data_IF_355358575010
#
_entry.id   IF_355358575010
#
_cell.length_a   1.000
_cell.length_b   1.000
_cell.length_c   1.000
_cell.angle_alpha   90.00
_cell.angle_beta   90.00
_cell.angle_gamma   90.00
#
_symmetry.space_group_name_H-M   'P 1'
#
loop_
_entity.id
_entity.type
_entity.pdbx_description
1 polymer ?
#
# COMPACT_ATOMS: atom_id res chain seq x y z
N UNK A 1 -3.58 15.11 22.06
CA UNK A 1 -3.90 13.59 21.65
C UNK A 1 -2.65 13.17 21.08
N UNK A 2 -2.27 11.87 20.86
CA UNK A 2 -1.30 10.87 20.74
C UNK A 2 -0.65 10.75 19.50
N UNK A 3 0.01 11.01 18.53
CA UNK A 3 0.67 10.60 17.74
C UNK A 3 1.39 9.78 17.45
N UNK A 4 1.62 9.06 18.92
CA UNK A 4 2.47 8.01 19.10
C UNK A 4 1.20 6.20 19.10
N UNK A 5 -0.12 6.90 18.92
CA UNK A 5 -1.10 5.50 18.75
C UNK A 5 -0.49 4.94 17.49
N UNK A 6 -0.82 5.72 16.55
CA UNK A 6 -0.95 5.51 14.92
C UNK A 6 0.51 5.03 14.74
N UNK A 7 1.70 5.33 15.19
CA UNK A 7 3.08 4.20 15.05
C UNK A 7 3.21 3.13 15.70
N UNK A 8 2.01 2.96 17.22
CA UNK A 8 2.47 1.51 17.33
C UNK A 8 1.58 0.69 16.77
N UNK A 9 0.36 1.30 16.34
CA UNK A 9 -0.48 -0.01 15.69
C UNK A 9 -0.01 -0.36 14.13
N UNK A 10 0.97 0.39 13.51
CA UNK A 10 1.71 0.43 12.43
C UNK A 10 2.65 -0.88 12.65
N UNK A 11 3.66 -0.51 13.83
CA UNK A 11 4.48 -1.29 14.11
C UNK A 11 4.08 -2.89 14.98
N UNK A 12 3.15 -2.65 15.35
CA UNK A 12 2.38 -4.00 15.85
C UNK A 12 1.91 -5.01 14.46
N UNK A 13 1.70 -4.29 13.29
CA UNK A 13 0.57 -5.05 12.03
C UNK A 13 1.86 -5.45 10.97
N UNK A 14 3.08 -4.47 11.01
CA UNK A 14 3.75 -4.88 9.95
C UNK A 14 4.65 -6.33 10.38
N UNK A 15 5.24 -7.09 9.17
CA UNK A 15 5.66 -8.15 10.14
C UNK A 15 6.84 -7.99 10.91
N UNK A 16 6.98 -9.07 11.52
CA UNK A 16 8.14 -9.01 12.01
C UNK A 16 9.40 -8.40 11.82
N UNK A 17 9.61 -9.54 10.27
CA UNK A 17 11.13 -9.28 9.72
C UNK A 17 11.11 -7.66 9.32
N UNK A 18 10.56 -6.76 9.09
CA UNK A 18 10.61 -5.24 8.48
C UNK A 18 9.99 -4.22 9.78
N UNK A 19 10.46 -4.89 11.11
CA UNK A 19 9.35 -4.14 12.32
C UNK A 19 10.54 -2.66 12.31
N UNK A 20 11.71 -3.27 12.42
CA UNK A 20 12.92 -2.26 11.97
C UNK A 20 12.81 -1.40 10.89
N UNK A 21 12.67 -1.24 10.05
CA UNK A 21 12.44 -0.45 8.57
C UNK A 21 11.33 0.19 9.04
N UNK A 22 10.24 -0.07 9.31
CA UNK A 22 9.20 0.46 9.73
C UNK A 22 9.57 1.59 10.91
N UNK A 23 10.18 1.30 11.69
CA UNK A 23 10.22 1.95 13.14
C UNK A 23 11.67 3.44 12.51
N UNK A 24 12.24 2.98 11.47
CA UNK A 24 12.77 3.93 11.11
C UNK A 24 12.52 4.82 10.10
N UNK A 25 11.73 4.55 9.43
CA UNK A 25 10.97 4.95 8.33
C UNK A 25 9.81 5.75 8.75
N UNK A 26 8.89 5.33 9.42
CA UNK A 26 7.86 6.50 10.93
C UNK A 26 8.78 7.24 11.31
N UNK A 27 9.83 6.99 12.22
CA UNK A 27 10.85 7.98 12.85
C UNK A 27 11.16 9.31 11.88
N UNK A 28 11.65 8.98 10.96
CA UNK A 28 11.77 10.04 9.43
C UNK A 28 10.66 10.71 8.93
N UNK A 29 9.29 9.74 8.98
CA UNK A 29 8.74 10.60 8.58
C UNK A 29 7.62 11.60 9.93
N UNK A 30 7.77 11.28 10.76
CA UNK A 30 7.62 11.73 12.23
C UNK A 30 8.04 13.28 12.41
N UNK A 31 9.67 13.04 11.98
CA UNK A 31 10.42 14.56 12.13
C UNK A 31 10.19 15.74 11.29
N UNK A 32 9.83 14.95 9.95
CA UNK A 32 9.83 16.32 9.47
C UNK A 32 7.91 16.61 8.79
N UNK A 33 7.03 17.34 9.74
CA UNK A 33 5.72 17.65 10.21
C UNK A 33 5.27 18.31 8.71
N UNK A 34 5.81 19.14 8.09
CA UNK A 34 5.95 19.93 7.16
C UNK A 34 5.82 19.37 5.59
N UNK A 35 6.24 18.42 5.59
CA UNK A 35 6.26 17.03 4.92
C UNK A 35 5.00 16.35 4.84
N UNK A 36 5.09 15.23 5.83
CA UNK A 36 4.57 13.93 5.86
C UNK A 36 3.68 13.98 7.39
N UNK A 37 2.46 13.65 7.53
CA UNK A 37 1.97 13.61 8.98
C UNK A 37 0.73 13.10 9.04
N UNK A 38 0.01 12.46 9.90
CA UNK A 38 -0.92 11.34 9.78
C UNK A 38 -2.35 12.06 10.43
N UNK A 39 -3.56 11.73 9.74
CA UNK A 39 -4.47 12.15 10.90
C UNK A 39 -5.00 10.88 12.55
N UNK A 40 -5.58 10.89 12.99
CA UNK A 40 -6.15 10.37 13.90
C UNK A 40 -6.78 8.98 13.67
N UNK A 41 -6.74 8.99 12.08
CA UNK A 41 -7.61 7.35 11.87
C UNK A 41 -6.16 6.66 11.39
N UNK A 42 -4.85 7.22 10.97
CA UNK A 42 -4.01 6.67 10.35
C UNK A 42 -3.96 6.97 8.98
N UNK A 43 -4.63 7.98 8.29
CA UNK A 43 -5.15 8.36 7.08
C UNK A 43 -3.29 9.22 6.42
N UNK A 44 -3.08 9.46 5.76
CA UNK A 44 -1.73 10.36 4.98
C UNK A 44 -2.24 11.50 4.84
N UNK A 45 -0.97 12.94 5.46
CA UNK A 45 -0.94 13.70 5.67
C UNK A 45 0.09 14.12 4.93
N UNK A 46 -0.27 15.10 3.22
CA UNK A 46 1.18 15.49 2.54
C UNK A 46 1.49 17.12 2.52
N UNK A 47 1.95 17.11 3.04
CA UNK A 47 1.80 19.07 2.72
C UNK A 47 0.84 19.54 3.40
N UNK A 48 0.29 19.25 4.60
CA UNK A 48 -1.06 19.59 5.09
C UNK A 48 -2.08 19.06 4.51
N UNK A 49 -2.79 18.49 3.78
CA UNK A 49 -3.27 17.84 2.34
C UNK A 49 -3.71 16.35 2.64
N UNK A 50 -4.72 16.24 3.15
CA UNK A 50 -5.41 15.01 3.71
C UNK A 50 -5.06 14.16 2.35
N UNK A 51 -4.37 13.33 2.40
CA UNK A 51 -4.41 11.77 1.28
C UNK A 51 -5.91 10.81 1.33
N UNK A 52 -7.08 11.12 0.50
CA UNK A 52 -8.59 10.45 0.95
C UNK A 52 -7.94 8.90 0.67
N UNK A 53 -9.08 7.99 1.46
CA UNK A 53 -8.79 6.80 1.33
C UNK A 53 -7.40 5.89 1.59
N UNK A 54 -6.25 6.71 2.20
CA UNK A 54 -4.94 6.78 2.16
C UNK A 54 -5.05 5.46 3.68
N UNK A 55 -4.11 4.83 4.03
CA UNK A 55 -3.74 4.68 5.23
C UNK A 55 -2.40 3.88 5.48
N UNK A 56 -2.28 4.48 6.72
CA UNK A 56 -0.41 4.72 7.08
C UNK A 56 0.35 3.35 6.87
N UNK A 57 -0.47 2.19 7.42
CA UNK A 57 -0.23 0.79 7.71
C UNK A 57 -0.08 0.20 6.19
N UNK A 58 -0.85 0.35 5.38
CA UNK A 58 -0.83 -0.58 4.10
C UNK A 58 0.26 0.60 2.99
N UNK A 59 0.38 1.65 3.44
CA UNK A 59 1.56 2.29 2.65
C UNK A 59 2.95 2.31 3.06
N UNK A 60 3.16 1.76 4.76
CA UNK A 60 4.30 1.30 5.25
C UNK A 60 4.48 0.00 4.85
N UNK A 61 3.41 -0.87 4.94
CA UNK A 61 3.07 -2.43 4.00
C UNK A 61 3.98 -2.84 2.68
N UNK A 62 3.18 -1.35 1.90
CA UNK A 62 3.57 -1.89 0.81
C UNK A 62 5.20 -0.98 0.26
N UNK A 63 5.53 -0.16 1.33
CA UNK A 63 6.80 -0.03 0.92
C UNK A 63 8.08 -1.39 1.59
N UNK A 64 7.80 -1.58 2.33
CA UNK A 64 8.97 -2.30 3.19
C UNK A 64 8.60 -3.77 2.36
N UNK A 65 7.52 -4.19 2.12
CA UNK A 65 7.04 -5.66 1.55
C UNK A 65 7.04 -5.75 -0.28
N UNK A 66 8.57 -5.43 -0.54
CA UNK A 66 8.07 -5.64 -1.97
C UNK A 66 7.61 -6.68 -2.30
N UNK A 67 6.55 -6.61 -3.08
CA UNK A 67 6.05 -7.74 -3.67
C UNK A 67 6.72 -9.59 -3.18
N UNK A 68 6.39 -9.72 -2.00
CA UNK A 68 6.52 -11.64 -2.19
C UNK A 68 5.08 -11.91 -2.49
N UNK A 69 4.83 -11.42 -4.19
CA UNK A 69 3.40 -12.09 -4.65
C UNK A 69 2.19 -12.07 -3.86
N UNK A 70 1.76 -11.65 -2.92
CA UNK A 70 0.68 -11.65 -2.31
C UNK A 70 -0.07 -10.12 -2.04
N UNK A 71 0.77 -9.18 -1.93
CA UNK A 71 0.22 -7.63 -2.29
C UNK A 71 -0.21 -7.95 -3.65
N UNK A 72 -1.69 -8.08 -4.52
CA UNK A 72 -1.90 -7.60 -5.72
C UNK A 72 -2.19 -5.96 -5.93
N UNK A 73 -2.40 -5.15 -5.24
CA UNK A 73 -2.75 -3.64 -5.33
C UNK A 73 -1.65 -2.54 -4.70
N UNK A 74 -2.02 -1.93 -5.31
CA UNK A 74 -0.88 -0.67 -5.11
C UNK A 74 -1.97 0.18 -3.78
N UNK A 75 -1.61 0.67 -2.80
CA UNK A 75 -2.19 1.29 -1.59
C UNK A 75 -2.84 2.63 -2.53
N UNK A 76 -3.83 2.89 -1.78
CA UNK A 76 -4.73 4.47 -2.17
C UNK A 76 -3.62 5.55 -1.49
N UNK A 77 -2.93 6.53 -2.41
CA UNK A 77 -2.27 7.69 -2.55
C UNK A 77 -0.55 7.28 -2.13
N UNK A 78 -0.28 6.09 -2.73
CA UNK A 78 1.34 5.57 -2.99
C UNK A 78 1.77 6.44 -3.40
N UNK A 79 1.51 6.99 -4.73
CA UNK A 79 2.48 8.23 -5.78
C UNK A 79 3.02 9.13 -4.70
N UNK A 80 1.56 9.48 -3.97
CA UNK A 80 2.08 10.86 -3.20
C UNK A 80 2.78 10.31 -2.26
N UNK A 81 2.90 9.52 -1.55
CA UNK A 81 3.62 8.57 -0.23
C UNK A 81 4.93 8.33 -1.00
N UNK A 82 5.36 7.64 -1.99
CA UNK A 82 6.56 8.14 -2.63
C UNK A 82 7.30 9.08 -2.82
N UNK A 83 6.41 10.04 -3.50
CA UNK A 83 7.05 11.07 -3.49
C UNK A 83 7.09 11.85 -2.20
N UNK A 84 6.55 11.84 -1.35
CA UNK A 84 6.89 12.98 0.07
C UNK A 84 8.51 11.47 0.69
N UNK A 85 8.59 10.55 0.46
CA UNK A 85 9.59 9.60 0.51
C UNK A 85 10.81 10.41 -0.33
N UNK A 86 10.56 10.72 -1.70
CA UNK A 86 11.65 11.31 -2.05
C UNK A 86 12.37 12.51 -1.69
N UNK A 87 11.20 13.46 -1.58
CA UNK A 87 11.70 14.73 -0.75
C UNK A 87 12.44 14.58 0.35
N UNK A 88 11.78 13.59 1.54
CA UNK A 88 12.44 13.57 2.33
C UNK A 88 13.94 13.18 2.71
N UNK A 89 14.30 12.53 1.07
CA UNK A 89 15.54 12.00 0.75
C UNK A 89 15.57 10.54 1.94
N UNK A 90 14.76 9.33 1.50
CA UNK A 90 14.69 8.67 2.27
C UNK A 90 15.37 7.62 1.78
N UNK A 91 16.49 6.58 2.28
CA UNK A 91 17.22 5.94 1.95
C UNK A 91 16.65 4.71 0.99
N UNK A 92 16.91 4.26 0.02
CA UNK A 92 16.20 2.80 -0.26
C UNK A 92 16.56 1.64 0.20
N UNK A 93 17.52 1.39 1.04
CA UNK A 93 18.09 0.16 1.99
C UNK A 93 16.71 0.18 3.44
N UNK A 94 16.64 1.54 3.29
CA UNK A 94 15.08 1.53 4.28
C UNK A 94 13.62 1.03 3.80
N UNK A 95 13.59 1.40 2.43
CA UNK A 95 12.44 1.57 1.50
C UNK A 95 12.13 -0.42 0.86
N UNK A 96 13.56 -0.91 1.13
CA UNK A 96 13.60 -1.75 0.32
C UNK A 96 13.64 -1.55 -1.36
N UNK A 97 14.47 -2.64 -2.17
CA UNK A 97 14.68 -2.27 -3.14
C UNK A 97 13.29 -2.00 -3.74
N UNK A 98 13.33 -0.86 -3.96
CA UNK A 98 11.97 -0.63 -5.03
C UNK A 98 12.30 -0.02 -6.30
N UNK A 99 13.19 0.56 -6.50
CA UNK A 99 13.84 1.10 -7.74
C UNK A 99 13.78 0.00 -9.03
N UNK A 100 13.16 -0.68 -8.76
CA UNK A 100 13.17 -1.75 -10.07
C UNK A 100 11.46 -1.83 -10.20
N UNK A 101 10.98 -1.57 -11.13
CA UNK A 101 9.96 -2.23 -11.99
C UNK A 101 8.73 -1.12 -12.73
N UNK A 102 9.54 -0.17 -13.67
CA UNK A 102 8.54 0.18 -14.73
C UNK A 102 7.73 -1.34 -15.43
N UNK A 103 6.77 -0.81 -14.85
CA UNK A 103 5.26 -1.88 -15.11
C UNK A 103 3.93 -0.87 -14.68
N UNK A 104 3.70 -0.05 -15.95
CA UNK A 104 2.01 0.66 -15.42
C UNK A 104 0.69 -0.15 -15.69
N UNK A 105 1.05 -1.75 -16.41
CA UNK A 105 0.15 -2.74 -16.48
C UNK A 105 -0.91 -3.11 -15.40
N UNK A 106 -0.15 -2.91 -14.05
CA UNK A 106 -0.52 -4.06 -12.80
C UNK A 106 -2.06 -3.19 -12.07
N UNK A 107 -2.12 -1.75 -12.59
CA UNK A 107 -3.05 -0.47 -11.92
C UNK A 107 -4.53 -0.60 -12.30
N UNK A 108 -4.53 -1.96 -13.13
CA UNK A 108 -6.34 -1.52 -13.13
C UNK A 108 -7.13 -2.61 -11.94
N UNK A 109 -6.65 -2.95 -11.61
CA UNK A 109 -7.23 -4.02 -10.90
C UNK A 109 -8.34 -3.86 -9.20
N UNK A 110 -7.34 -2.98 -8.88
CA UNK A 110 -7.59 -2.56 -7.52
C UNK A 110 -9.04 -1.18 -7.50
N UNK A 111 -9.34 -0.65 -8.78
CA UNK A 111 -10.01 0.87 -8.29
C UNK A 111 -11.54 0.33 -8.23
N UNK A 112 -11.87 -0.42 -8.01
CA UNK A 112 -13.62 -1.35 -8.77
C UNK A 112 -13.98 -1.51 -6.89
N UNK A 113 -14.47 -0.53 -6.08
CA UNK A 113 -14.85 -0.22 -5.23
C UNK A 113 -15.67 1.10 -4.46
N UNK A 114 -16.47 1.21 -5.06
CA UNK A 114 -17.95 1.45 -5.11
C UNK A 114 -18.69 2.13 -5.60
N UNK A 115 -19.84 1.81 -5.94
CA UNK A 115 -21.00 1.93 -6.55
C UNK A 115 -22.41 1.26 -6.42
N UNK A 116 -23.25 0.73 -5.65
CA UNK A 116 -24.22 0.16 -6.60
C UNK A 116 -25.79 0.39 -6.48
N UNK A 117 -26.24 0.15 -7.72
CA UNK A 117 -27.48 -0.32 -7.44
C UNK A 117 -27.67 -1.28 -8.44
N UNK A 118 -28.09 -2.43 -8.17
CA UNK A 118 -29.20 -3.31 -8.38
C UNK A 118 -29.31 -3.96 -10.07
N UNK A 119 -28.43 -5.74 -9.61
CA UNK A 119 -28.82 -6.85 -9.96
C UNK A 119 -29.70 -7.05 -11.59
N UNK A 120 -29.11 -8.14 -12.00
CA UNK A 120 -29.45 -9.70 -11.57
C UNK A 120 -27.97 -10.54 -12.58
N UNK A 121 -27.77 -10.99 -11.58
CA UNK A 121 -27.22 -12.81 -11.83
C UNK A 121 -26.88 -13.22 -13.11
N UNK A 122 -25.52 -13.51 -13.76
CA UNK A 122 -26.17 -14.90 -14.97
C UNK A 122 -24.76 -15.79 -14.85
N UNK A 123 -25.04 -16.85 -14.55
CA UNK A 123 -23.94 -18.12 -14.51
C UNK A 123 -23.14 -18.53 -14.94
N UNK A 124 -21.61 -18.98 -14.25
CA UNK A 124 -20.59 -19.51 -14.72
C UNK A 124 -21.04 -20.97 -16.32
N UNK A 125 -20.32 -20.77 -16.70
CA UNK A 125 -19.83 -22.11 -17.77
C UNK A 125 -18.75 -22.33 -17.56
N UNK A 126 -18.53 -23.17 -16.48
CA UNK A 126 -17.14 -24.51 -16.35
C UNK A 126 -17.56 -24.99 -18.01
N UNK A 127 -16.50 -25.28 -19.10
CA UNK A 127 -16.41 -26.15 -19.75
C UNK A 127 -15.35 -27.34 -19.44
N UNK A 128 -16.00 -29.00 -19.22
CA UNK A 128 -15.13 -29.58 -19.16
C UNK A 128 -14.55 -30.39 -20.56
N UNK A 129 -13.22 -30.22 -19.79
CA UNK A 129 -12.21 -30.69 -21.40
C UNK A 129 -12.17 -32.79 -21.11
N UNK A 130 -13.30 -33.34 -22.35
CA UNK A 130 -13.21 -34.67 -22.15
C UNK A 130 -12.06 -34.66 -23.85
N UNK A 131 -11.28 -35.71 -23.91
CA UNK A 131 -10.76 -36.29 -24.22
C UNK A 131 -11.32 -36.38 -25.89
N UNK A 132 -10.55 -36.72 -26.74
CA UNK A 132 -9.77 -38.50 -26.94
C UNK A 132 -8.56 -37.53 -28.28
N UNK A 133 -7.57 -38.37 -28.36
CA UNK A 133 -7.23 -39.24 -29.28
C UNK A 133 -5.86 -39.94 -29.48
N UNK A 134 -6.44 -41.36 -29.05
CA UNK A 134 -5.10 -42.22 -28.87
C UNK A 134 -5.22 -42.85 -30.35
N UNK A 135 -4.49 -43.12 -30.93
CA UNK A 135 -3.44 -43.94 -32.04
C UNK A 135 -4.48 -44.82 -32.54
#
# INVERSE_FOLDING_TARGET
MKPNTIIQEVLDNVHGRYRKNAEVLLTKLSQHKGISSWDDQGGFVYKGMLIKGSNMLDLVQGTLQIHTGTSKCTPKGWDIFMKAMAELNMPSSVMGNTMSRDHPERLQVCASDEETPTAPLKKRKTVPKSHWLSM
#
